data_IF_189428895823
#
_entry.id   IF_189428895823
#
_cell.length_a   1.000
_cell.length_b   1.000
_cell.length_c   1.000
_cell.angle_alpha   90.00
_cell.angle_beta   90.00
_cell.angle_gamma   90.00
#
_symmetry.space_group_name_H-M   'P 1'
#
loop_
_entity.id
_entity.type
_entity.pdbx_description
1 polymer ?
#
# COMPACT_ATOMS: atom_id res chain seq x y z
N UNK A 1 -20.50 19.11 -16.71
CA UNK A 1 -20.07 17.98 -16.65
C UNK A 1 -21.15 16.94 -15.38
N UNK A 2 -22.03 15.92 -15.74
CA UNK A 2 -23.29 15.41 -15.19
C UNK A 2 -22.48 15.01 -13.73
N UNK A 3 -22.91 14.20 -12.87
CA UNK A 3 -22.22 13.67 -12.02
C UNK A 3 -21.41 11.62 -12.51
N UNK A 4 -22.52 11.59 -13.40
CA UNK A 4 -22.13 9.85 -13.75
C UNK A 4 -20.74 9.94 -14.35
N UNK A 5 -20.52 10.88 -15.06
CA UNK A 5 -19.09 11.59 -15.52
C UNK A 5 -17.82 12.03 -14.56
N UNK A 6 -18.83 12.57 -14.19
CA UNK A 6 -17.36 12.66 -12.52
C UNK A 6 -16.97 11.30 -11.89
N UNK A 7 -17.96 10.67 -11.47
CA UNK A 7 -17.67 9.84 -10.65
C UNK A 7 -17.09 8.07 -11.77
N UNK A 8 -17.06 8.53 -13.23
CA UNK A 8 -16.61 7.51 -14.09
C UNK A 8 -15.14 7.90 -14.39
N UNK A 9 -15.16 9.21 -14.23
CA UNK A 9 -13.52 9.87 -14.17
C UNK A 9 -12.59 10.06 -12.91
N UNK A 10 -13.10 9.73 -11.78
CA UNK A 10 -12.67 9.92 -10.50
C UNK A 10 -12.04 8.27 -9.91
N UNK A 11 -12.74 7.05 -10.72
CA UNK A 11 -12.50 5.88 -10.39
C UNK A 11 -10.96 5.63 -11.08
N UNK A 12 -10.75 6.42 -12.25
CA UNK A 12 -9.35 6.44 -13.22
C UNK A 12 -8.22 7.77 -12.26
N UNK A 13 -8.71 8.26 -11.36
CA UNK A 13 -7.51 8.96 -11.20
C UNK A 13 -6.33 8.28 -9.87
N UNK A 14 -5.09 8.88 -9.96
CA UNK A 14 -4.00 7.99 -9.64
C UNK A 14 -4.47 8.50 -7.99
N UNK A 15 -3.70 7.84 -7.35
CA UNK A 15 -4.07 7.55 -6.00
C UNK A 15 -3.66 9.27 -5.23
N UNK A 16 -4.16 9.57 -4.09
CA UNK A 16 -3.49 11.15 -3.68
C UNK A 16 -2.51 10.10 -2.80
N UNK A 17 -1.14 10.62 -3.36
CA UNK A 17 -0.24 9.20 -2.59
C UNK A 17 1.05 10.42 -1.36
N UNK A 18 0.69 10.24 -0.21
CA UNK A 18 1.48 10.46 1.08
C UNK A 18 2.40 9.33 2.25
N UNK A 19 2.26 8.46 1.03
CA UNK A 19 3.42 7.37 1.39
C UNK A 19 5.20 7.56 1.61
N UNK A 20 5.68 7.57 2.92
CA UNK A 20 6.99 7.43 3.10
C UNK A 20 7.43 9.07 3.50
N UNK A 21 5.81 9.46 4.00
CA UNK A 21 6.11 11.20 4.37
C UNK A 21 6.50 11.16 5.81
N UNK A 22 6.51 10.52 6.78
CA UNK A 22 6.71 10.30 8.05
C UNK A 22 6.02 11.04 8.93
N UNK A 23 4.77 10.97 8.24
CA UNK A 23 3.36 11.78 8.96
C UNK A 23 3.55 11.13 10.21
N UNK A 24 3.09 11.67 11.44
CA UNK A 24 2.79 11.42 12.69
C UNK A 24 1.48 11.64 13.22
N UNK A 25 0.94 12.90 12.52
CA UNK A 25 -0.66 13.14 12.93
C UNK A 25 -1.32 13.57 11.73
N UNK A 26 -2.50 13.58 11.34
CA UNK A 26 -3.32 13.70 10.05
C UNK A 26 -3.27 15.01 9.78
N UNK A 27 -3.31 15.88 10.83
CA UNK A 27 -3.13 17.12 10.56
C UNK A 27 -2.19 17.67 9.49
N UNK A 28 -1.27 16.66 9.81
CA UNK A 28 0.43 17.13 8.41
C UNK A 28 0.34 17.27 7.36
N UNK A 29 -1.17 16.06 6.79
CA UNK A 29 -1.30 16.30 5.16
C UNK A 29 -1.84 17.67 4.57
N UNK A 30 -2.62 18.23 5.49
CA UNK A 30 -2.82 19.35 5.04
C UNK A 30 -1.56 20.94 4.36
N UNK A 31 -0.33 20.30 5.18
CA UNK A 31 0.84 21.26 4.66
C UNK A 31 1.92 20.61 3.87
N UNK A 32 1.98 19.42 3.93
CA UNK A 32 2.65 18.32 3.70
C UNK A 32 2.30 17.80 2.10
N UNK A 33 3.07 18.25 1.03
CA UNK A 33 3.12 17.99 -0.17
C UNK A 33 2.87 16.48 -0.71
N UNK A 34 1.97 16.36 -1.61
CA UNK A 34 1.87 14.67 -1.88
C UNK A 34 2.89 14.08 -2.63
N UNK A 35 3.24 12.96 -2.91
CA UNK A 35 4.44 12.19 -3.61
C UNK A 35 3.77 12.48 -5.27
N UNK A 36 4.44 12.49 -6.28
CA UNK A 36 3.76 12.37 -7.79
C UNK A 36 4.18 11.27 -8.27
N UNK A 37 3.23 10.45 -9.02
CA UNK A 37 3.10 9.29 -9.38
C UNK A 37 3.40 9.52 -11.03
N UNK A 38 3.71 8.71 -11.73
CA UNK A 38 4.17 8.84 -13.46
C UNK A 38 3.02 9.39 -14.01
N UNK A 39 1.59 9.35 -13.55
CA UNK A 39 0.73 10.07 -14.00
C UNK A 39 0.33 11.30 -12.78
N UNK A 40 0.08 12.68 -13.27
CA UNK A 40 -0.13 13.57 -12.50
C UNK A 40 -1.76 13.33 -11.94
N UNK A 41 -1.83 13.39 -10.65
CA UNK A 41 -3.31 13.73 -10.29
C UNK A 41 -3.99 14.83 -10.62
N UNK A 42 -5.25 15.28 -11.17
CA UNK A 42 -5.84 16.10 -11.78
C UNK A 42 -6.76 16.75 -10.26
N UNK A 43 -6.84 17.91 -10.48
CA UNK A 43 -7.35 19.10 -8.92
C UNK A 43 -8.79 19.72 -9.79
N UNK A 44 -9.23 20.28 -8.64
CA UNK A 44 -10.98 20.62 -9.44
C UNK A 44 -10.56 22.06 -9.71
N UNK A 45 -11.38 23.26 -9.78
CA UNK A 45 -11.57 24.58 -9.41
C UNK A 45 -11.13 25.16 -8.15
N UNK A 46 -10.93 24.65 -6.83
CA UNK A 46 -10.87 24.96 -5.64
C UNK A 46 -9.66 24.06 -5.19
N UNK A 47 -8.76 23.76 -5.94
CA UNK A 47 -7.73 23.14 -6.00
C UNK A 47 -7.40 21.65 -5.12
N UNK A 48 -8.76 20.78 -4.78
CA UNK A 48 -8.75 19.77 -4.12
C UNK A 48 -8.75 18.87 -5.13
N UNK A 49 -8.28 17.63 -4.77
CA UNK A 49 -8.16 16.44 -5.22
C UNK A 49 -9.39 15.75 -5.81
N UNK A 50 -9.02 15.20 -6.83
CA UNK A 50 -10.20 14.50 -7.91
C UNK A 50 -10.21 12.68 -7.76
N UNK A 51 -9.52 12.57 -6.70
CA UNK A 51 -9.54 11.15 -6.51
C UNK A 51 -10.62 10.25 -5.71
N UNK A 52 -10.57 8.87 -5.60
CA UNK A 52 -11.11 8.36 -5.25
C UNK A 52 -10.37 6.69 -4.10
N UNK A 53 -9.17 7.68 -4.26
CA UNK A 53 -8.00 6.47 -3.43
C UNK A 53 -7.03 7.84 -2.53
N UNK A 54 -7.14 7.47 -1.15
CA UNK A 54 -5.72 8.00 -0.63
C UNK A 54 -4.64 6.57 0.19
N UNK A 55 -3.54 7.24 0.24
CA UNK A 55 -2.49 6.19 0.69
C UNK A 55 -1.71 6.75 1.66
N UNK A 56 -1.50 6.33 2.68
CA UNK A 56 -0.80 6.81 3.95
C UNK A 56 0.00 5.81 4.02
N UNK A 57 0.23 4.60 3.36
CA UNK A 57 1.22 3.39 3.92
C UNK A 57 2.71 4.19 3.90
N UNK A 58 3.49 2.82 5.50
CA UNK A 58 4.89 3.59 5.76
C UNK A 58 4.75 4.82 6.19
N UNK A 59 4.06 5.18 7.19
CA UNK A 59 4.17 6.32 8.11
C UNK A 59 4.21 5.83 9.60
N UNK A 60 3.97 6.59 10.55
CA UNK A 60 4.25 6.58 11.66
C UNK A 60 3.04 7.18 12.44
N UNK A 61 1.58 7.07 12.33
CA UNK A 61 0.47 7.26 12.57
C UNK A 61 -0.05 6.12 13.27
N UNK A 62 -0.52 6.75 14.82
CA UNK A 62 -0.88 5.98 15.75
C UNK A 62 -2.62 5.60 16.01
N UNK A 63 -3.22 7.01 15.30
CA UNK A 63 -4.00 7.52 15.23
C UNK A 63 -4.93 8.12 13.96
N UNK A 64 -6.28 8.14 14.06
CA UNK A 64 -6.96 8.96 12.99
C UNK A 64 -7.50 10.32 13.43
N UNK A 65 -7.37 10.99 14.87
CA UNK A 65 -7.78 11.66 14.96
C UNK A 65 -8.43 13.30 13.79
N UNK A 66 -8.99 13.93 13.82
CA UNK A 66 -9.66 14.70 12.46
C UNK A 66 -10.10 14.42 11.09
N UNK A 67 -9.53 13.11 10.57
CA UNK A 67 -9.86 12.45 9.55
C UNK A 67 -10.70 12.96 8.31
N UNK A 68 -11.60 12.78 8.99
CA UNK A 68 -13.04 13.16 8.11
C UNK A 68 -12.84 14.99 7.67
N UNK A 69 -12.25 15.45 8.93
CA UNK A 69 -11.93 16.72 8.68
C UNK A 69 -11.08 16.92 7.34
N UNK A 70 -10.10 16.19 7.62
CA UNK A 70 -8.59 16.59 6.76
C UNK A 70 -8.80 16.07 5.42
N UNK A 71 -9.62 14.70 5.31
CA UNK A 71 -9.84 14.33 3.90
C UNK A 71 -11.06 15.77 2.90
N UNK A 72 -11.74 15.82 4.30
CA UNK A 72 -12.69 17.39 3.18
C UNK A 72 -11.87 18.05 2.89
N UNK A 73 -10.81 18.50 3.50
CA UNK A 73 -9.83 19.78 2.78
C UNK A 73 -9.24 18.82 1.85
N UNK A 74 -8.45 17.61 1.38
CA UNK A 74 -7.73 17.50 0.39
C UNK A 74 -8.38 17.17 -0.67
N UNK A 75 -9.79 16.41 -0.41
CA UNK A 75 -10.27 15.52 -1.72
C UNK A 75 -11.59 16.42 -2.06
N UNK A 76 -12.09 16.93 -3.44
CA UNK A 76 -13.26 17.18 -3.80
C UNK A 76 -14.81 16.66 -2.92
N UNK A 77 -14.34 15.59 -3.21
CA UNK A 77 -15.56 14.21 -3.19
C UNK A 77 -15.11 13.25 -1.79
N UNK A 78 -15.01 13.46 -0.36
CA UNK A 78 -14.33 12.52 0.42
C UNK A 78 -15.56 11.84 0.45
N UNK A 79 -16.73 11.57 0.19
CA UNK A 79 -17.87 10.68 0.19
C UNK A 79 -18.01 9.64 -0.67
N UNK A 80 -16.93 9.83 -2.00
CA UNK A 80 -16.31 8.47 -2.70
C UNK A 80 -15.32 7.79 -2.70
N UNK A 81 -14.91 8.28 -1.28
CA UNK A 81 -13.25 7.70 -1.22
C UNK A 81 -13.70 6.18 -1.21
N UNK A 82 -13.10 5.43 -1.72
CA UNK A 82 -12.86 4.19 -2.23
C UNK A 82 -11.67 3.14 -2.17
N UNK A 83 -10.67 3.52 -1.87
CA UNK A 83 -9.85 3.17 -1.58
C UNK A 83 -8.34 3.91 -0.27
N UNK A 84 -8.36 3.27 0.63
CA UNK A 84 -7.68 3.77 1.65
C UNK A 84 -6.47 2.47 1.95
N UNK A 85 -4.84 3.40 1.92
CA UNK A 85 -4.11 2.42 2.42
C UNK A 85 -3.04 2.43 3.72
N UNK A 86 -3.60 2.55 4.88
CA UNK A 86 -3.07 2.84 6.31
C UNK A 86 -1.23 1.59 6.03
N UNK A 87 -1.33 0.73 5.78
CA UNK A 87 -0.23 -0.06 6.06
C UNK A 87 0.95 0.28 6.33
N UNK A 88 1.78 -0.33 7.10
CA UNK A 88 3.35 -0.35 7.70
C UNK A 88 2.85 1.54 8.58
N UNK A 89 2.30 1.44 9.21
CA UNK A 89 1.65 2.35 10.69
C UNK A 89 1.65 1.51 11.58
N UNK A 90 1.57 2.85 12.66
CA UNK A 90 1.75 2.47 14.60
C UNK A 90 0.13 2.14 15.00
N UNK A 91 -1.16 1.74 14.10
CA UNK A 91 -2.27 1.93 14.45
C UNK A 91 -2.64 0.57 15.33
N UNK A 92 -3.58 0.99 16.68
CA UNK A 92 -3.52 0.47 17.73
C UNK A 92 -5.00 -0.21 17.71
N UNK A 93 -5.84 0.40 17.18
CA UNK A 93 -7.45 -0.04 17.10
C UNK A 93 -7.33 0.29 15.83
N UNK A 94 -8.59 -0.19 15.20
CA UNK A 94 -9.36 0.38 13.84
C UNK A 94 -10.86 1.75 14.53
N UNK A 95 -9.90 2.45 14.10
CA UNK A 95 -10.75 4.16 14.00
C UNK A 95 -12.15 3.61 13.84
N UNK A 96 -13.35 4.19 14.74
CA UNK A 96 -15.21 4.06 13.76
C UNK A 96 -14.98 5.41 13.07
N UNK A 97 -14.20 6.63 12.87
CA UNK A 97 -14.07 7.51 11.51
C UNK A 97 -14.07 6.54 9.99
N UNK A 98 -13.20 5.52 9.98
CA UNK A 98 -13.47 4.97 8.46
C UNK A 98 -14.32 4.51 8.38
N UNK A 99 -15.45 3.84 9.56
CA UNK A 99 -16.90 3.49 8.84
C UNK A 99 -17.71 4.61 8.46
N UNK A 100 -17.61 5.55 8.63
CA UNK A 100 -18.07 6.91 8.21
C UNK A 100 -18.11 7.01 6.40
N UNK A 101 -17.10 6.13 5.67
CA UNK A 101 -16.73 6.24 4.35
C UNK A 101 -17.81 5.26 3.64
N UNK A 102 -19.06 5.36 3.39
CA UNK A 102 -19.52 3.82 2.69
C UNK A 102 -19.21 3.60 2.10
N UNK A 103 -18.35 4.33 0.81
CA UNK A 103 -18.11 3.73 -0.20
C UNK A 103 -16.69 2.94 -0.23
N UNK A 104 -16.10 2.76 0.98
CA UNK A 104 -14.94 2.46 1.03
C UNK A 104 -14.88 0.76 0.28
N UNK A 105 -14.29 0.41 -0.41
CA UNK A 105 -13.94 -0.88 -1.30
C UNK A 105 -12.31 -1.78 -1.01
N UNK A 106 -11.74 -0.87 -0.68
CA UNK A 106 -9.92 -1.44 -0.16
C UNK A 106 -9.63 -0.72 1.00
N UNK A 107 -9.82 -0.93 2.28
CA UNK A 107 -8.71 -0.93 3.08
C UNK A 107 -7.28 -1.32 3.56
N UNK A 108 -6.36 -1.12 3.46
CA UNK A 108 -5.30 -2.06 3.72
C UNK A 108 -4.46 -1.78 5.16
N UNK A 109 -4.74 -2.50 6.46
CA UNK A 109 -4.07 -2.19 7.84
C UNK A 109 -3.46 -3.58 8.33
N UNK A 110 -2.60 -3.95 6.66
CA UNK A 110 -1.58 -4.77 7.39
C UNK A 110 0.05 -3.92 7.92
N UNK A 111 0.54 -4.75 8.86
CA UNK A 111 1.63 -4.03 9.46
C UNK A 111 1.56 -2.85 10.34
N UNK A 112 0.32 -3.13 10.94
CA UNK A 112 -0.12 -2.05 12.08
C UNK A 112 0.09 -2.74 13.61
N UNK A 113 -0.48 -2.18 14.65
CA UNK A 113 -0.23 -2.87 15.94
C UNK A 113 -1.53 -2.80 16.29
N UNK A 114 -2.36 -3.80 15.77
CA UNK A 114 -3.71 -3.82 16.11
C UNK A 114 -3.97 -4.92 16.93
N UNK A 115 -4.29 -5.02 18.36
CA UNK A 115 -4.04 -6.10 19.44
C UNK A 115 -5.08 -6.81 19.33
N UNK A 116 -6.77 -6.26 18.99
CA UNK A 116 -8.02 -7.20 19.53
C UNK A 116 -8.63 -7.68 18.19
N UNK A 117 -9.00 -8.91 17.77
CA UNK A 117 -9.91 -9.42 16.77
C UNK A 117 -11.48 -9.09 16.64
N UNK A 118 -11.86 -8.00 18.02
CA UNK A 118 -12.96 -7.75 17.82
C UNK A 118 -13.01 -6.36 17.19
N UNK A 119 -11.67 -5.52 16.92
CA UNK A 119 -12.13 -4.22 16.47
C UNK A 119 -12.42 -4.77 15.04
N UNK A 120 -12.02 -5.36 13.76
CA UNK A 120 -12.64 -6.34 12.54
C UNK A 120 -14.21 -5.85 12.28
N UNK A 121 -15.23 -5.83 13.78
CA UNK A 121 -16.16 -5.90 13.66
C UNK A 121 -17.07 -4.61 13.84
N UNK A 122 -16.02 -3.67 13.75
CA UNK A 122 -16.66 -2.58 13.11
C UNK A 122 -16.98 -2.27 11.80
N UNK A 123 -15.93 -2.87 10.83
CA UNK A 123 -15.76 -2.76 9.71
C UNK A 123 -16.78 -3.57 8.88
N UNK A 124 -17.52 -4.25 9.74
CA UNK A 124 -18.78 -4.99 9.20
C UNK A 124 -19.95 -3.91 8.76
N UNK A 125 -20.46 -2.66 8.77
CA UNK A 125 -21.30 -1.82 8.65
C UNK A 125 -21.12 -1.16 7.68
N UNK A 126 -19.78 -1.23 6.91
CA UNK A 126 -19.36 -0.99 5.31
C UNK A 126 -19.66 -1.45 4.41
N UNK A 127 -20.93 -1.44 3.71
CA UNK A 127 -21.34 -2.17 2.45
C UNK A 127 -20.92 -2.36 1.34
N UNK A 128 -19.71 -1.61 0.80
CA UNK A 128 -18.92 -1.75 -0.50
C UNK A 128 -17.67 -2.21 0.12
N UNK A 129 -16.99 -2.95 1.34
CA UNK A 129 -15.86 -2.97 1.66
C UNK A 129 -15.78 -4.80 0.68
N UNK A 130 -14.79 -4.79 -0.06
CA UNK A 130 -14.18 -5.93 -0.34
C UNK A 130 -13.00 -6.74 -0.76
N UNK A 131 -12.07 -5.62 0.30
CA UNK A 131 -10.53 -6.71 0.16
C UNK A 131 -10.14 -5.69 1.55
N UNK A 132 -9.81 -6.26 2.30
CA UNK A 132 -9.33 -5.86 3.76
C UNK A 132 -8.06 -6.68 4.10
N UNK A 133 -6.88 -5.79 4.59
CA UNK A 133 -5.17 -6.68 4.60
C UNK A 133 -5.04 -6.63 6.24
N UNK A 134 -4.97 -7.63 7.15
CA UNK A 134 -4.88 -7.60 8.14
C UNK A 134 -3.67 -8.21 9.24
N UNK A 135 -2.76 -8.53 8.07
CA UNK A 135 -1.58 -9.39 8.31
C UNK A 135 -0.50 -8.45 9.10
N UNK A 136 0.33 -9.32 10.03
CA UNK A 136 1.32 -8.44 10.40
C UNK A 136 1.09 -7.52 11.71
N UNK A 137 -0.57 -8.22 12.59
CA UNK A 137 -0.56 -6.90 13.56
C UNK A 137 -1.04 -8.23 14.64
N UNK A 138 -0.52 -7.99 15.79
CA UNK A 138 -0.22 -8.93 17.14
C UNK A 138 -2.22 -9.12 17.09
N UNK A 139 -2.81 -9.18 16.55
CA UNK A 139 -4.04 -9.91 16.73
C UNK A 139 -4.19 -11.09 15.92
N UNK A 140 -3.34 -11.42 14.84
CA UNK A 140 -2.82 -12.76 14.26
C UNK A 140 -2.60 -13.69 15.19
N UNK A 141 -1.99 -13.56 16.60
CA UNK A 141 -1.70 -14.52 17.36
C UNK A 141 -3.11 -14.79 18.22
N UNK A 142 -4.11 -14.25 18.16
CA UNK A 142 -5.39 -14.33 19.28
C UNK A 142 -5.95 -15.82 18.65
N UNK A 143 -6.68 -16.62 19.21
CA UNK A 143 -7.61 -17.38 19.33
C UNK A 143 -9.36 -17.26 18.10
N UNK A 144 -9.02 -17.92 16.96
CA UNK A 144 -10.14 -17.21 16.32
C UNK A 144 -9.77 -16.60 14.86
N UNK A 145 -8.42 -15.90 15.02
CA UNK A 145 -7.83 -15.44 13.81
C UNK A 145 -8.26 -16.17 12.40
N UNK A 146 -7.28 -17.42 12.62
CA UNK A 146 -7.69 -18.64 11.92
C UNK A 146 -9.66 -18.69 11.11
N UNK A 147 -9.85 -18.87 11.87
CA UNK A 147 -11.25 -18.75 11.72
C UNK A 147 -12.16 -17.77 10.70
N UNK A 148 -11.87 -16.53 11.44
CA UNK A 148 -12.12 -15.41 10.76
C UNK A 148 -11.19 -15.13 9.12
N UNK A 149 -10.16 -15.92 9.09
CA UNK A 149 -10.15 -16.31 7.27
C UNK A 149 -10.80 -17.07 6.37
N UNK A 150 -11.29 -17.88 7.40
CA UNK A 150 -12.11 -18.92 6.69
C UNK A 150 -13.62 -18.85 6.87
N UNK A 151 -14.46 -18.05 7.13
CA UNK A 151 -15.51 -17.77 7.00
C UNK A 151 -16.10 -16.97 5.74
N UNK A 152 -17.85 -17.40 4.97
CA UNK A 152 -17.93 -16.85 3.98
C UNK A 152 -18.24 -15.28 4.19
N UNK A 153 -18.87 -14.67 5.52
CA UNK A 153 -19.07 -13.29 6.27
C UNK A 153 -17.60 -12.73 5.39
N UNK A 154 -16.46 -13.37 5.97
CA UNK A 154 -15.46 -12.78 5.58
C UNK A 154 -14.58 -12.98 3.84
N UNK A 155 -15.38 -13.48 3.24
CA UNK A 155 -14.80 -14.04 1.58
C UNK A 155 -14.99 -12.22 0.88
N UNK A 156 -16.25 -11.25 1.74
CA UNK A 156 -16.34 -10.38 0.89
C UNK A 156 -15.22 -9.01 1.67
N UNK A 157 -14.39 -10.03 2.73
CA UNK A 157 -13.36 -8.85 3.06
C UNK A 157 -11.74 -9.19 2.97
N UNK A 158 -11.53 -10.59 2.66
CA UNK A 158 -10.46 -11.26 2.82
C UNK A 158 -10.30 -11.77 1.30
N UNK A 159 -10.13 -10.91 0.44
CA UNK A 159 -10.08 -11.22 -1.06
C UNK A 159 -8.19 -10.46 -1.57
N UNK A 160 -7.28 -11.23 -1.03
CA UNK A 160 -5.75 -10.82 -0.84
C UNK A 160 -4.78 -11.55 0.27
N UNK A 161 -5.48 -13.22 0.44
CA UNK A 161 -4.20 -14.23 1.13
C UNK A 161 -3.70 -14.99 0.35
N UNK A 162 -4.26 -15.27 -1.23
CA UNK A 162 -3.12 -16.19 -2.06
C UNK A 162 -2.16 -15.99 -3.09
N UNK A 163 -1.51 -14.55 -2.74
CA UNK A 163 -0.70 -14.40 -3.46
C UNK A 163 1.15 -14.41 -2.66
N UNK A 164 0.82 -14.38 -0.91
CA UNK A 164 2.19 -14.56 -0.41
C UNK A 164 2.23 -15.57 0.59
N UNK A 165 1.37 -16.56 0.66
CA UNK A 165 1.98 -17.48 1.16
C UNK A 165 2.01 -18.68 0.16
N UNK A 166 3.02 -19.12 -0.44
CA UNK A 166 3.99 -20.09 -0.62
C UNK A 166 4.49 -20.27 0.05
N UNK A 167 5.00 -20.72 1.45
CA UNK A 167 5.83 -21.72 2.03
C UNK A 167 6.36 -23.34 1.55
N UNK A 168 7.56 -23.01 0.33
CA UNK A 168 8.07 -24.62 0.56
C UNK A 168 7.28 -25.87 -0.21
N UNK A 169 7.61 -25.65 -1.75
CA UNK A 169 8.24 -26.68 -2.19
C UNK A 169 9.46 -27.00 -1.61
N UNK A 170 10.01 -27.70 -0.62
CA UNK A 170 11.11 -27.80 -0.17
C UNK A 170 10.81 -29.73 -0.09
N UNK A 171 11.40 -30.22 -1.33
CA UNK A 171 12.45 -31.00 -1.21
C UNK A 171 12.56 -31.98 -2.11
N UNK A 172 14.08 -32.45 -2.56
CA UNK A 172 15.36 -32.17 -1.93
C UNK A 172 15.98 -32.13 -3.10
N UNK A 173 17.25 -31.61 -3.32
CA UNK A 173 18.85 -32.36 -3.34
C UNK A 173 19.01 -32.04 -5.20
N UNK A 174 20.38 -31.52 -5.63
CA UNK A 174 20.71 -31.48 -6.23
C UNK A 174 20.54 -30.34 -7.83
N UNK A 175 21.02 -29.31 -7.67
CA UNK A 175 21.21 -28.56 -8.74
C UNK A 175 22.50 -27.39 -8.61
N UNK A 176 23.97 -27.68 -8.32
CA UNK A 176 24.62 -27.55 -9.08
C UNK A 176 24.72 -25.86 -9.76
N UNK A 177 25.78 -25.00 -9.16
CA UNK A 177 25.70 -23.97 -8.96
C UNK A 177 26.95 -23.50 -10.83
N UNK A 178 26.44 -22.44 -11.71
CA UNK A 178 27.19 -22.03 -12.78
C UNK A 178 27.80 -20.88 -11.94
N UNK A 179 29.34 -20.76 -11.71
CA UNK A 179 29.56 -19.52 -11.52
C UNK A 179 29.47 -18.51 -12.98
N UNK A 180 29.59 -17.20 -13.11
CA UNK A 180 30.61 -16.38 -13.57
C UNK A 180 29.06 -15.10 -13.85
N UNK A 181 29.88 -14.18 -13.13
CA UNK A 181 30.29 -13.04 -14.10
C UNK A 181 31.27 -12.21 -13.43
N UNK A 182 32.57 -12.09 -13.57
CA UNK A 182 33.40 -11.95 -13.61
C UNK A 182 33.21 -10.90 -14.92
N UNK A 183 33.29 -9.53 -15.39
CA UNK A 183 33.23 -8.92 -16.25
C UNK A 183 34.83 -8.65 -16.50
N UNK A 184 35.15 -9.55 -17.74
CA UNK A 184 36.65 -9.13 -18.78
C UNK A 184 36.76 -7.52 -19.86
N UNK A 185 37.51 -6.63 -19.59
CA UNK A 185 37.11 -5.98 -20.86
C UNK A 185 37.57 -6.68 -21.91
N UNK A 186 37.14 -5.81 -23.61
CA UNK A 186 37.29 -5.56 -24.66
C UNK A 186 38.89 -5.91 -25.26
N UNK A 187 39.24 -7.00 -26.11
CA UNK A 187 40.56 -6.72 -27.02
C UNK A 187 40.54 -6.16 -27.96
N UNK A 188 40.98 -4.77 -28.38
CA UNK A 188 41.11 -4.06 -29.20
C UNK A 188 42.65 -4.90 -29.97
N UNK A 189 42.66 -5.30 -31.18
CA UNK A 189 43.79 -5.44 -31.96
C UNK A 189 44.14 -3.83 -32.43
N UNK A 190 45.19 -3.89 -32.95
CA UNK A 190 46.27 -4.57 -33.87
C UNK A 190 47.63 -3.94 -33.80
N UNK A 191 48.94 -4.02 -34.87
CA UNK A 191 49.84 -4.74 -33.89
C UNK A 191 51.10 -4.08 -34.14
N UNK A 192 52.58 -4.54 -34.34
CA UNK A 192 53.93 -4.50 -34.75
C UNK A 192 54.98 -3.49 -34.07
N UNK A 193 56.09 -4.48 -33.69
CA UNK A 193 57.37 -4.11 -33.81
C UNK A 193 58.38 -3.82 -32.62
N UNK A 194 59.36 -4.45 -32.72
CA UNK A 194 60.34 -4.46 -32.23
C UNK A 194 60.93 -4.14 -30.39
N UNK A 195 61.88 -4.78 -29.76
CA UNK A 195 63.20 -5.71 -30.42
C UNK A 195 63.84 -5.79 -28.82
N UNK A 196 64.60 -6.19 -28.84
CA UNK A 196 65.54 -6.84 -27.18
C UNK A 196 65.19 -6.45 -26.07
N UNK A 197 65.70 -7.50 -25.31
CA UNK A 197 66.76 -8.40 -24.89
C UNK A 197 66.99 -8.62 -23.10
N UNK A 198 67.90 -9.70 -23.14
CA UNK A 198 67.81 -10.09 -22.02
C UNK A 198 68.56 -9.93 -20.88
N UNK A 199 68.25 -9.76 -19.33
CA UNK A 199 69.27 -9.21 -18.15
C UNK A 199 68.47 -9.27 -16.97
N UNK A 200 68.62 -10.41 -16.14
CA UNK A 200 69.38 -11.20 -15.67
C UNK A 200 68.71 -11.71 -14.49
#
# INVERSE_FOLDING_TARGET
MNRRDYMKTSVQEPPLDYSFKSIHVIQDLVSEEPRTGLRPLRHSKSGKSLTQSLWLNNNVLNELRDFSQVVSQLLEHPENLAWIDLSFNDLTSIDPVLTTFFNLSVLYLHGNSIQRLGEVDKLAVLPRLRSLTLHGNPMEEEKGYRILLKTPYDKKILRLKTCLLTPAQVLPSQLVWPPCLLTAPQLLGIPLSLRQGPQQ
#
